data_IF_254087303616
#
_entry.id   IF_254087303616
#
_cell.length_a   1.000
_cell.length_b   1.000
_cell.length_c   1.000
_cell.angle_alpha   90.00
_cell.angle_beta   90.00
_cell.angle_gamma   90.00
#
_symmetry.space_group_name_H-M   'P 1'
#
loop_
_entity.id
_entity.type
_entity.pdbx_description
1 polymer ?
#
# COMPACT_ATOMS: atom_id res chain seq x y z
N UNK A 1 71.37 3.49 -26.32
CA UNK A 1 70.29 4.67 -25.91
C UNK A 1 69.08 3.81 -26.00
N UNK A 2 68.75 3.02 -24.77
CA UNK A 2 67.62 2.49 -25.59
C UNK A 2 66.26 2.64 -24.15
N UNK A 3 65.42 3.56 -24.69
CA UNK A 3 64.48 4.06 -24.15
C UNK A 3 62.98 2.84 -23.65
N UNK A 4 63.09 2.79 -22.41
CA UNK A 4 62.16 1.91 -21.89
C UNK A 4 60.72 2.31 -21.53
N UNK A 5 60.13 1.68 -22.61
CA UNK A 5 58.57 2.23 -22.45
C UNK A 5 57.66 1.36 -21.33
N UNK A 6 57.21 1.93 -20.26
CA UNK A 6 56.50 1.24 -19.50
C UNK A 6 55.32 1.26 -19.52
N UNK A 7 54.61 0.47 -20.15
CA UNK A 7 53.30 0.64 -20.16
C UNK A 7 52.50 0.51 -19.25
N UNK A 8 51.52 1.40 -18.02
CA UNK A 8 50.57 1.41 -17.04
C UNK A 8 49.02 0.63 -17.98
N UNK A 9 49.26 -0.78 -16.92
CA UNK A 9 47.63 -1.60 -17.21
C UNK A 9 47.04 -1.15 -16.11
N UNK A 10 46.04 -0.06 -16.55
CA UNK A 10 44.80 0.34 -15.04
C UNK A 10 43.65 -0.99 -15.54
N UNK A 11 44.13 -1.37 -14.77
CA UNK A 11 42.33 -2.55 -14.28
C UNK A 11 41.44 -1.85 -13.76
N UNK A 12 40.36 -1.81 -14.48
CA UNK A 12 38.95 -1.03 -14.07
C UNK A 12 38.50 -2.02 -12.80
N UNK A 13 38.23 -1.96 -12.23
CA UNK A 13 37.44 -2.88 -10.48
C UNK A 13 36.49 -2.55 -11.24
N UNK A 14 35.34 -3.44 -11.70
CA UNK A 14 33.62 -3.37 -11.86
C UNK A 14 33.12 -3.85 -10.80
N UNK A 15 32.86 -2.62 -9.62
CA UNK A 15 32.24 -2.86 -8.74
C UNK A 15 30.58 -3.69 -9.11
N UNK A 16 30.55 -4.77 -8.68
CA UNK A 16 29.17 -5.25 -8.85
C UNK A 16 28.38 -5.07 -7.29
N UNK A 17 27.70 -3.98 -7.47
CA UNK A 17 26.39 -3.31 -6.65
C UNK A 17 25.63 -4.66 -6.77
N UNK A 18 25.70 -5.81 -5.88
CA UNK A 18 24.81 -6.34 -5.46
C UNK A 18 23.48 -5.97 -4.24
N UNK A 19 22.00 -5.59 -5.34
CA UNK A 19 21.05 -4.74 -4.42
C UNK A 19 20.52 -6.48 -4.03
N UNK A 20 20.68 -6.15 -2.60
CA UNK A 20 19.88 -7.84 -1.66
C UNK A 20 18.22 -7.49 -2.57
N UNK A 21 17.47 -8.60 -2.77
CA UNK A 21 16.27 -8.19 -3.01
C UNK A 21 15.61 -7.77 -1.61
N UNK A 22 14.97 -6.81 -1.86
CA UNK A 22 14.10 -6.81 -0.18
C UNK A 22 12.99 -7.64 -0.23
N UNK A 23 13.12 -7.93 0.90
CA UNK A 23 11.89 -8.92 0.94
C UNK A 23 10.50 -8.53 1.03
N UNK A 24 9.85 -8.96 0.28
CA UNK A 24 8.52 -8.88 -0.87
C UNK A 24 7.52 -9.55 0.74
N UNK A 25 6.82 -8.54 0.99
CA UNK A 25 5.58 -9.19 1.84
C UNK A 25 4.75 -10.00 1.71
N UNK A 26 4.39 -10.80 2.63
CA UNK A 26 3.84 -12.24 2.10
C UNK A 26 2.15 -11.73 1.79
N UNK A 27 1.62 -10.34 1.14
CA UNK A 27 0.28 -10.33 0.03
C UNK A 27 1.30 -9.07 -0.93
N UNK A 28 2.16 -9.13 -0.88
CA UNK A 28 2.67 -7.77 -1.94
C UNK A 28 2.61 -8.05 -3.07
N UNK A 29 2.43 -9.07 -3.77
CA UNK A 29 2.44 -9.15 -5.83
C UNK A 29 0.60 -8.88 -5.42
N UNK A 30 -0.36 -9.12 -4.29
CA UNK A 30 -1.28 -9.36 -4.76
C UNK A 30 -2.04 -7.97 -4.52
N UNK A 31 -1.61 -6.88 -3.52
CA UNK A 31 -1.47 -5.87 -3.60
C UNK A 31 -1.10 -4.64 -4.27
N UNK A 32 -0.06 -5.24 -5.14
CA UNK A 32 0.56 -4.57 -6.24
C UNK A 32 -0.24 -4.89 -7.96
N UNK A 33 -1.04 -6.00 -7.73
CA UNK A 33 -1.75 -6.07 -8.89
C UNK A 33 -3.18 -5.26 -9.09
N UNK A 34 -3.68 -5.43 -7.41
CA UNK A 34 -4.83 -4.73 -7.31
C UNK A 34 -4.40 -3.42 -7.37
N UNK A 35 -3.77 -2.61 -6.98
CA UNK A 35 -3.26 -0.99 -6.34
C UNK A 35 -3.09 -0.50 -8.18
N UNK A 36 -1.93 -1.61 -9.43
CA UNK A 36 -2.05 -1.52 -10.62
C UNK A 36 -3.23 -0.99 -10.90
N UNK A 37 -3.94 -2.14 -10.83
CA UNK A 37 -5.16 -1.80 -11.73
C UNK A 37 -6.11 -1.34 -11.38
N UNK A 38 -6.27 -0.79 -10.00
CA UNK A 38 -7.09 0.34 -10.25
C UNK A 38 -6.80 1.30 -10.09
N UNK A 39 -5.23 1.88 -10.21
CA UNK A 39 -4.58 3.23 -10.39
C UNK A 39 -4.53 4.01 -9.23
N UNK A 40 -4.11 3.02 -8.12
CA UNK A 40 -3.72 3.46 -6.71
C UNK A 40 -2.01 3.34 -6.53
N UNK A 41 -1.57 4.41 -6.45
CA UNK A 41 0.45 4.30 -5.72
C UNK A 41 0.43 2.93 -4.91
N UNK A 42 1.29 2.34 -5.36
CA UNK A 42 1.58 1.13 -4.62
C UNK A 42 1.67 1.06 -3.29
N UNK A 43 3.42 1.69 -3.42
CA UNK A 43 3.22 2.48 -1.97
C UNK A 43 2.23 2.75 -1.01
N UNK A 44 1.66 3.30 -1.32
CA UNK A 44 0.54 3.72 -0.19
C UNK A 44 -0.21 2.46 -0.36
N UNK A 45 -0.57 1.79 -1.43
CA UNK A 45 -1.76 0.90 -0.77
C UNK A 45 -1.11 -0.56 0.20
N UNK A 46 0.10 -0.13 0.21
CA UNK A 46 1.50 -1.72 0.74
C UNK A 46 1.07 -0.51 2.59
N UNK A 47 1.51 0.70 2.43
CA UNK A 47 1.00 1.35 3.87
C UNK A 47 -0.45 1.14 4.56
N UNK A 48 -0.83 1.30 3.81
CA UNK A 48 -2.75 1.15 3.91
C UNK A 48 -2.52 -0.19 4.46
N UNK A 49 -2.51 -1.41 3.58
CA UNK A 49 -2.56 -2.47 4.61
C UNK A 49 -1.73 -2.76 5.72
N UNK A 50 -0.62 -2.29 5.92
CA UNK A 50 0.34 -2.13 6.64
C UNK A 50 -0.29 -1.50 8.42
N UNK A 51 -0.59 -0.26 7.95
CA UNK A 51 -1.27 0.42 9.34
C UNK A 51 -2.69 -0.34 9.67
N UNK A 52 -3.60 -0.62 8.63
CA UNK A 52 -5.05 -1.55 9.09
C UNK A 52 -4.50 -2.93 9.98
N UNK A 53 -3.60 -3.77 8.97
CA UNK A 53 -4.04 -5.11 10.00
C UNK A 53 -2.67 -5.73 10.19
N UNK A 54 -1.48 -4.57 9.89
CA UNK A 54 -0.15 -5.50 10.17
C UNK A 54 0.17 -6.42 9.49
N UNK A 55 -0.61 -6.31 7.75
CA UNK A 55 -0.05 -7.86 7.22
C UNK A 55 -1.09 -9.04 7.71
N UNK A 56 -2.28 -8.80 8.49
CA UNK A 56 -2.92 -10.03 9.10
C UNK A 56 -3.91 -10.05 8.69
N UNK A 57 -4.35 -11.46 8.04
CA UNK A 57 -5.45 -11.85 7.24
C UNK A 57 -6.96 -11.65 8.07
N UNK A 58 -6.48 -12.80 9.09
CA UNK A 58 -7.51 -13.10 9.84
C UNK A 58 -8.11 -12.01 11.59
N UNK A 59 -8.03 -10.81 11.06
CA UNK A 59 -8.22 -9.91 11.84
C UNK A 59 -9.70 -9.53 11.78
N UNK A 60 -10.56 -8.54 13.07
CA UNK A 60 -11.36 -8.06 12.59
C UNK A 60 -11.76 -7.08 13.75
N UNK A 61 -12.12 -5.74 13.12
CA UNK A 61 -12.53 -4.73 13.69
C UNK A 61 -13.48 -4.59 14.92
N UNK A 62 -13.50 -3.34 15.54
CA UNK A 62 -14.48 -3.59 16.75
C UNK A 62 -15.62 -2.75 16.52
N UNK A 63 -15.83 -2.22 14.59
CA UNK A 63 -17.07 -2.07 14.43
C UNK A 63 -17.67 -3.04 13.36
N UNK A 64 -16.97 -4.09 12.81
CA UNK A 64 -16.69 -5.27 12.17
C UNK A 64 -16.33 -5.07 10.66
N UNK A 65 -15.25 -4.47 11.16
CA UNK A 65 -14.04 -4.34 9.73
C UNK A 65 -13.48 -5.84 9.86
N UNK A 66 -13.03 -5.70 8.47
CA UNK A 66 -12.39 -7.30 8.23
C UNK A 66 -10.98 -7.32 7.63
N UNK A 67 -9.91 -8.28 7.61
CA UNK A 67 -9.02 -8.45 7.20
C UNK A 67 -8.08 -7.77 7.00
N UNK A 68 -7.39 -8.02 5.59
CA UNK A 68 -5.93 -7.15 5.67
C UNK A 68 -6.31 -5.44 5.26
N UNK A 69 -7.59 -5.82 4.84
CA UNK A 69 -7.12 -3.67 4.33
C UNK A 69 -8.57 -3.26 5.46
N UNK A 70 -8.97 -4.04 6.52
CA UNK A 70 -9.84 -3.60 7.31
C UNK A 70 -11.81 -3.08 6.79
N UNK A 71 -12.46 -3.79 5.65
CA UNK A 71 -13.44 -3.69 4.93
C UNK A 71 -14.66 -4.27 5.38
N UNK A 72 -15.43 -3.12 5.47
CA UNK A 72 -16.77 -3.72 6.30
C UNK A 72 -17.72 -4.70 5.28
N UNK A 73 -18.48 -5.57 5.44
CA UNK A 73 -19.19 -6.66 4.54
C UNK A 73 -20.18 -5.19 3.84
N UNK A 74 -20.41 -4.39 4.79
CA UNK A 74 -21.62 -3.54 3.76
C UNK A 74 -21.11 -2.79 2.92
N UNK A 75 -19.51 -2.20 3.20
CA UNK A 75 -18.70 -1.42 2.41
C UNK A 75 -18.25 -2.60 0.98
N UNK A 76 -18.17 -3.41 1.33
CA UNK A 76 -17.91 -4.63 0.25
C UNK A 76 -19.12 -4.95 -1.26
N UNK A 77 -20.12 -5.30 -0.46
CA UNK A 77 -21.28 -5.27 -0.65
C UNK A 77 -21.67 -4.20 -1.61
N UNK A 78 -22.07 -2.52 -1.40
CA UNK A 78 -21.81 -1.74 -2.04
C UNK A 78 -21.01 -1.54 -3.31
N UNK A 79 -20.01 -2.75 -3.34
CA UNK A 79 -18.60 -2.18 -4.16
C UNK A 79 -18.73 -3.25 -5.62
N UNK A 80 -20.27 -4.58 -5.05
CA UNK A 80 -20.47 -5.70 -6.17
C UNK A 80 -19.95 -6.73 -5.06
N UNK A 81 -19.08 -7.43 -4.20
CA UNK A 81 -19.38 -8.25 -3.26
C UNK A 81 -20.64 -8.89 -3.17
N UNK A 82 -20.77 -10.38 -3.39
CA UNK A 82 -22.04 -11.41 -3.12
C UNK A 82 -22.17 -12.23 -2.33
N UNK A 83 -20.74 -12.15 -1.53
CA UNK A 83 -20.24 -12.98 -0.54
C UNK A 83 -20.71 -13.12 0.75
N UNK A 84 -20.06 -14.17 1.51
CA UNK A 84 -20.34 -13.91 3.08
C UNK A 84 -19.82 -13.08 3.89
N UNK A 85 -19.63 -12.84 5.04
CA UNK A 85 -18.45 -12.32 5.69
C UNK A 85 -17.00 -13.02 6.50
N UNK A 86 -17.39 -14.09 6.22
CA UNK A 86 -16.14 -15.20 6.35
C UNK A 86 -15.65 -15.58 4.78
N UNK A 87 -16.10 -15.03 3.48
CA UNK A 87 -15.51 -15.01 2.13
C UNK A 87 -14.31 -13.97 2.01
N UNK A 88 -14.72 -12.72 3.25
CA UNK A 88 -13.48 -11.40 3.21
C UNK A 88 -12.39 -11.78 3.78
N UNK A 89 -12.42 -12.63 4.41
CA UNK A 89 -11.15 -12.94 4.86
C UNK A 89 -9.96 -13.53 4.52
N UNK A 90 -10.66 -14.44 2.89
CA UNK A 90 -9.18 -14.79 2.03
C UNK A 90 -9.02 -12.82 1.48
N UNK A 91 -7.11 -13.44 1.34
CA UNK A 91 -6.53 -12.24 1.17
C UNK A 91 -7.16 -11.46 -0.30
N UNK A 92 -7.14 -12.47 -1.23
CA UNK A 92 -7.33 -11.97 -2.75
C UNK A 92 -8.51 -10.90 -2.69
N UNK A 93 -9.71 -11.50 -1.99
CA UNK A 93 -10.83 -11.05 -2.06
C UNK A 93 -10.99 -9.73 -1.46
N UNK A 94 -10.41 -10.05 0.29
CA UNK A 94 -10.14 -8.66 0.72
C UNK A 94 -9.33 -7.48 0.09
N UNK A 95 -8.22 -8.19 -0.57
CA UNK A 95 -7.23 -6.72 -1.10
C UNK A 95 -8.30 -5.82 -2.61
N UNK A 96 -8.92 -7.11 -2.94
CA UNK A 96 -9.28 -6.39 -4.22
C UNK A 96 -10.72 -5.92 -4.27
N UNK A 97 -11.45 -6.03 -2.92
CA UNK A 97 -12.75 -4.94 -2.98
C UNK A 97 -12.09 -3.97 -1.42
N UNK A 98 -11.14 -3.82 -0.80
CA UNK A 98 -10.47 -3.12 -0.35
C UNK A 98 -9.83 -2.09 -1.22
N UNK A 99 -9.05 -2.35 -2.20
CA UNK A 99 -8.51 -1.55 -2.99
C UNK A 99 -9.59 -0.58 -3.96
N UNK A 100 -10.61 -1.55 -4.50
CA UNK A 100 -11.83 -0.59 -5.15
C UNK A 100 -12.13 0.64 -4.61
N UNK A 101 -12.07 0.24 -2.53
CA UNK A 101 -12.59 1.19 -2.10
C UNK A 101 -11.71 2.77 -1.92
N UNK A 102 -10.47 2.28 -1.96
CA UNK A 102 -9.20 3.20 -1.86
C UNK A 102 -9.02 3.98 -3.22
N UNK A 103 -9.33 3.23 -4.04
CA UNK A 103 -9.18 3.86 -5.69
C UNK A 103 -10.52 5.19 -5.42
N UNK A 104 -11.33 4.90 -5.53
CA UNK A 104 -12.53 5.69 -4.96
C UNK A 104 -12.09 7.01 -4.04
N UNK A 105 -11.69 6.33 -2.98
CA UNK A 105 -11.14 7.60 -1.67
C UNK A 105 -9.60 8.49 -2.68
N UNK A 106 -8.86 7.98 -3.67
CA UNK A 106 -7.86 8.47 -4.18
C UNK A 106 -8.24 9.31 -4.83
N UNK A 107 -9.25 9.34 -5.92
CA UNK A 107 -9.91 9.85 -6.72
C UNK A 107 -10.44 10.81 -5.83
N UNK A 108 -11.48 10.52 -5.02
CA UNK A 108 -12.09 12.40 -4.17
C UNK A 108 -11.28 12.80 -3.39
N UNK A 109 -9.89 12.23 -3.17
CA UNK A 109 -9.39 13.21 -2.09
C UNK A 109 -7.86 13.71 -3.18
N UNK A 110 -8.59 13.87 -4.09
CA UNK A 110 -7.44 14.96 -5.02
C UNK A 110 -5.67 14.05 -5.43
N UNK A 111 -5.90 12.64 -5.14
CA UNK A 111 -5.12 12.15 -5.60
C UNK A 111 -3.26 12.67 -4.53
N UNK A 112 -3.99 12.87 -3.32
CA UNK A 112 -3.16 13.15 -2.63
C UNK A 112 -3.11 12.11 -1.60
N UNK A 113 -1.99 12.38 -0.69
CA UNK A 113 -2.13 11.09 0.51
C UNK A 113 -2.93 11.41 1.79
N UNK A 114 -3.05 12.37 2.52
CA UNK A 114 -3.85 12.28 3.09
C UNK A 114 -5.48 12.66 3.00
N UNK A 115 -5.79 13.13 1.30
CA UNK A 115 -7.10 13.27 1.10
C UNK A 115 -7.79 11.70 0.95
N UNK A 116 -6.58 11.42 0.30
CA UNK A 116 -6.96 9.88 0.13
C UNK A 116 -7.35 8.84 1.46
N UNK A 117 -6.69 9.43 2.15
CA UNK A 117 -6.40 8.47 3.85
C UNK A 117 -8.13 9.38 4.45
N UNK A 118 -8.44 10.83 4.43
CA UNK A 118 -9.69 10.89 4.80
C UNK A 118 -10.74 10.21 4.19
N UNK A 119 -10.92 10.05 3.34
CA UNK A 119 -11.92 9.57 2.68
C UNK A 119 -11.98 7.93 2.92
N UNK A 120 -10.65 6.84 3.10
CA UNK A 120 -10.81 5.82 3.42
C UNK A 120 -11.40 5.91 4.92
N UNK A 121 -10.74 6.18 5.82
CA UNK A 121 -10.93 6.35 6.99
C UNK A 121 -12.13 6.61 7.29
N UNK A 122 -12.87 7.84 6.99
CA UNK A 122 -13.98 8.96 7.92
C UNK A 122 -15.36 8.64 6.65
N UNK A 123 -14.95 7.68 5.40
CA UNK A 123 -16.05 7.79 3.90
C UNK A 123 -15.83 8.83 3.13
N UNK A 124 -15.96 8.19 2.05
CA UNK A 124 -16.12 9.30 0.56
C UNK A 124 -16.91 10.34 0.25
N UNK A 125 -17.52 10.47 1.60
CA UNK A 125 -18.13 12.35 1.57
C UNK A 125 -17.40 13.32 2.55
N UNK A 126 -16.42 12.20 3.49
CA UNK A 126 -15.62 13.20 4.18
C UNK A 126 -15.20 14.59 3.08
N UNK A 127 -15.11 15.59 3.75
CA UNK A 127 -14.82 17.25 3.26
C UNK A 127 -13.66 17.85 4.23
N UNK A 128 -14.06 17.73 5.51
CA UNK A 128 -12.51 17.87 6.65
C UNK A 128 -12.22 16.96 6.65
N UNK A 129 -11.04 17.08 6.89
CA UNK A 129 -9.50 16.77 7.99
C UNK A 129 -10.06 16.65 9.44
N UNK A 130 -10.58 15.52 10.28
CA UNK A 130 -10.77 15.60 11.23
C UNK A 130 -9.33 14.72 12.23
N UNK A 131 -9.60 14.34 13.50
CA UNK A 131 -8.14 14.56 14.38
C UNK A 131 -7.77 12.98 14.37
N UNK A 132 -8.92 11.88 13.82
CA UNK A 132 -8.52 10.64 13.90
C UNK A 132 -7.94 10.18 12.31
N UNK A 133 -8.51 10.82 10.99
CA UNK A 133 -8.17 10.85 10.00
C UNK A 133 -6.32 11.21 9.77
N UNK A 134 -6.37 12.63 10.27
CA UNK A 134 -4.82 13.30 10.29
C UNK A 134 -4.04 12.46 10.93
N UNK A 135 -3.98 11.66 12.31
CA UNK A 135 -3.22 10.34 13.00
C UNK A 135 -3.35 9.46 11.81
N UNK A 136 -4.13 8.86 11.54
CA UNK A 136 -3.78 8.29 10.50
C UNK A 136 -3.43 7.72 8.78
N UNK A 137 -3.17 9.47 8.69
CA UNK A 137 -2.43 9.70 7.43
C UNK A 137 -1.04 9.97 7.88
N UNK A 138 -0.14 10.18 9.06
CA UNK A 138 0.60 10.40 9.73
C UNK A 138 1.28 9.26 9.84
N UNK A 139 0.31 8.09 10.04
CA UNK A 139 0.44 6.70 9.94
C UNK A 139 1.21 5.79 8.83
N UNK A 140 0.70 6.09 7.49
CA UNK A 140 0.33 5.77 6.45
C UNK A 140 2.05 7.13 5.91
N UNK A 141 2.03 7.82 5.64
CA UNK A 141 3.13 8.86 5.63
C UNK A 141 4.32 7.86 5.90
N UNK A 142 4.44 7.80 7.12
CA UNK A 142 5.97 7.00 7.83
C UNK A 142 5.74 5.86 7.38
N UNK A 143 5.02 4.75 7.53
CA UNK A 143 5.53 3.90 6.58
C UNK A 143 5.73 3.81 5.08
N UNK A 144 5.28 4.66 4.34
CA UNK A 144 5.71 5.50 3.18
C UNK A 144 7.22 5.52 3.08
N UNK A 145 7.62 6.44 4.55
CA UNK A 145 9.31 6.82 4.87
C UNK A 145 9.15 8.11 3.94
N UNK A 146 7.62 8.79 4.02
CA UNK A 146 7.83 10.99 2.97
C UNK A 146 7.92 11.31 4.88
N UNK A 147 8.39 12.36 4.52
CA UNK A 147 7.94 13.52 5.91
C UNK A 147 6.74 13.62 6.24
N UNK A 148 5.87 13.67 7.41
CA UNK A 148 4.99 13.95 8.12
C UNK A 148 4.64 15.68 7.37
#
# INVERSE_FOLDING_TARGET
MISRLFAAVLAAAAVLTFSAPAFAGPYDAIISKYASSYGVPVSLAKAVVQVESGNRPNIRGKAGEIGLMQVKLSTARGLGFKGSAKALYNPDTNIRYGMKYLAMAHKLGGKTTCGTILRYNAGHGAKRMNPTSARYCTKVKRVMGVSA
#
